data_IF_471099057808
#
_entry.id   IF_471099057808
#
_cell.length_a   1.000
_cell.length_b   1.000
_cell.length_c   1.000
_cell.angle_alpha   90.00
_cell.angle_beta   90.00
_cell.angle_gamma   90.00
#
_symmetry.space_group_name_H-M   'P 1'
#
loop_
_entity.id
_entity.type
_entity.pdbx_description
1 polymer ?
#
# COMPACT_ATOMS: atom_id res chain seq x y z
N UNK A 1 7.82 10.94 -4.19
CA UNK A 1 8.52 10.43 -2.90
C UNK A 1 8.49 8.65 -3.38
N UNK A 2 7.60 7.98 -3.95
CA UNK A 2 7.12 6.95 -4.10
C UNK A 2 8.46 6.40 -5.29
N UNK A 3 8.90 7.22 -6.23
CA UNK A 3 9.84 7.14 -7.22
C UNK A 3 11.03 6.73 -6.44
N UNK A 4 11.36 7.29 -5.31
CA UNK A 4 12.74 7.49 -4.40
C UNK A 4 13.08 6.40 -3.70
N UNK A 5 11.93 5.31 -3.72
CA UNK A 5 12.28 4.06 -2.72
C UNK A 5 12.88 3.18 -4.00
N UNK A 6 12.39 3.04 -4.78
CA UNK A 6 12.25 1.65 -5.73
C UNK A 6 13.63 2.37 -6.72
N UNK A 7 14.08 3.68 -6.50
CA UNK A 7 15.88 4.33 -7.15
C UNK A 7 16.57 3.92 -5.70
N UNK A 8 16.18 3.92 -4.56
CA UNK A 8 17.26 3.68 -3.33
C UNK A 8 17.58 2.12 -3.22
N UNK A 9 16.39 1.87 -3.07
CA UNK A 9 16.49 0.16 -3.09
C UNK A 9 16.70 -0.82 -4.36
N UNK A 10 16.97 -0.16 -4.97
CA UNK A 10 17.45 -0.56 -6.89
C UNK A 10 16.71 -1.72 -7.19
N UNK A 11 15.20 -1.50 -6.67
CA UNK A 11 13.89 -2.75 -6.23
C UNK A 11 13.54 -2.25 -7.93
N UNK A 12 13.17 -3.44 -8.96
CA UNK A 12 12.19 -2.84 -9.88
C UNK A 12 11.07 -3.73 -9.97
N UNK A 13 9.86 -3.73 -10.45
CA UNK A 13 8.48 -4.91 -9.99
C UNK A 13 8.92 -5.71 -11.00
N UNK A 14 8.82 -7.18 -10.35
CA UNK A 14 9.04 -8.07 -11.12
C UNK A 14 7.50 -8.76 -11.66
N UNK A 15 7.76 -8.86 -12.71
CA UNK A 15 6.51 -8.98 -13.78
C UNK A 15 5.88 -10.29 -13.80
N UNK A 16 7.07 -11.01 -13.57
CA UNK A 16 6.86 -12.91 -13.12
C UNK A 16 5.61 -12.91 -12.21
N UNK A 17 5.89 -12.03 -11.14
CA UNK A 17 5.34 -11.97 -9.86
C UNK A 17 4.07 -10.95 -9.54
N UNK A 18 3.80 -10.76 -11.18
CA UNK A 18 2.50 -9.85 -10.95
C UNK A 18 2.69 -8.39 -10.69
N UNK A 19 3.78 -7.65 -10.02
CA UNK A 19 3.75 -7.01 -9.21
C UNK A 19 3.67 -5.39 -9.82
N UNK A 20 2.70 -4.70 -9.39
CA UNK A 20 2.70 -3.82 -9.58
C UNK A 20 2.70 -2.27 -8.65
N UNK A 21 3.56 -1.21 -8.81
CA UNK A 21 3.28 -0.77 -7.27
C UNK A 21 2.21 0.41 -7.61
N UNK A 22 1.50 0.74 -6.69
CA UNK A 22 0.79 1.63 -6.11
C UNK A 22 1.72 3.00 -6.40
N UNK A 23 1.49 4.29 -7.35
CA UNK A 23 2.07 5.14 -7.51
C UNK A 23 1.14 6.64 -7.30
N UNK A 24 -0.08 6.30 -7.45
CA UNK A 24 -1.29 7.30 -7.27
C UNK A 24 -2.10 7.59 -6.06
N UNK A 25 -1.45 8.84 -5.83
CA UNK A 25 -2.12 9.46 -4.53
C UNK A 25 -3.66 9.29 -4.35
N UNK A 26 -4.44 9.64 -5.33
CA UNK A 26 -5.51 9.75 -6.07
C UNK A 26 -6.40 8.28 -5.92
N UNK A 27 -5.60 7.28 -6.28
CA UNK A 27 -6.04 5.76 -6.05
C UNK A 27 -6.00 5.27 -5.37
N UNK A 28 -5.08 5.94 -4.54
CA UNK A 28 -4.72 5.28 -2.91
C UNK A 28 -6.04 5.51 -1.70
N UNK A 29 -6.41 7.08 -2.20
CA UNK A 29 -7.50 7.61 -1.50
C UNK A 29 -9.01 7.19 -1.65
N UNK A 30 -9.42 6.67 -2.98
CA UNK A 30 -10.10 6.23 -3.15
C UNK A 30 -10.34 4.04 -3.01
N UNK A 31 -9.05 3.92 -2.69
CA UNK A 31 -9.06 2.37 -2.11
C UNK A 31 -9.37 2.86 -0.28
N UNK A 32 -8.48 3.52 0.17
CA UNK A 32 -8.88 3.83 1.92
C UNK A 32 -10.39 4.25 1.70
N UNK A 33 -11.18 4.81 1.23
CA UNK A 33 -12.34 5.73 1.05
C UNK A 33 -13.04 4.18 1.53
N UNK A 34 -13.30 2.88 -0.16
CA UNK A 34 -13.79 1.91 0.14
C UNK A 34 -13.68 0.75 0.97
N UNK A 35 -12.88 1.02 2.17
CA UNK A 35 -12.85 -0.04 2.89
C UNK A 35 -13.09 0.06 4.02
N UNK A 36 -13.92 1.15 3.87
CA UNK A 36 -14.50 1.51 5.53
C UNK A 36 -13.93 1.67 6.42
N UNK A 37 -12.89 1.85 6.78
CA UNK A 37 -11.69 1.06 8.18
C UNK A 37 -12.23 1.92 9.10
N UNK A 38 -12.06 1.51 10.20
CA UNK A 38 -12.61 1.46 11.63
C UNK A 38 -11.22 1.39 12.46
N UNK A 39 -11.33 2.11 13.40
CA UNK A 39 -9.95 2.39 14.28
C UNK A 39 -9.84 0.81 15.08
N UNK A 40 -10.99 -0.22 15.50
CA UNK A 40 -11.25 -1.17 15.86
C UNK A 40 -10.59 -2.64 15.07
N UNK A 41 -10.42 -2.21 13.73
CA UNK A 41 -10.16 -3.55 12.63
C UNK A 41 -8.97 -4.11 12.59
N UNK A 42 -8.78 -5.39 12.53
CA UNK A 42 -7.62 -6.17 12.27
C UNK A 42 -7.57 -6.44 10.50
N UNK A 43 -6.93 -5.63 9.63
CA UNK A 43 -6.91 -5.97 8.26
C UNK A 43 -5.34 -6.84 8.06
N UNK A 44 -6.03 -7.82 6.97
CA UNK A 44 -5.15 -8.80 6.10
C UNK A 44 -4.60 -8.15 4.51
N UNK A 45 -3.57 -7.49 4.62
CA UNK A 45 -3.03 -6.90 3.14
C UNK A 45 -2.32 -8.04 2.40
N UNK A 46 -2.63 -8.63 1.58
CA UNK A 46 -2.41 -9.66 0.78
C UNK A 46 -0.90 -9.10 -0.12
N UNK A 47 0.13 -8.85 -0.32
CA UNK A 47 0.45 -8.14 -1.49
C UNK A 47 1.20 -6.91 -1.12
N UNK A 48 2.04 -6.88 -0.02
CA UNK A 48 2.21 -5.31 0.11
C UNK A 48 2.76 -4.56 -0.80
N UNK A 49 3.33 -5.26 -1.26
CA UNK A 49 4.54 -4.32 -2.00
C UNK A 49 5.40 -3.26 -1.51
N UNK A 50 5.90 -1.99 -1.85
CA UNK A 50 6.41 -1.07 -1.19
C UNK A 50 5.60 -0.51 0.25
N UNK A 51 4.41 -1.30 0.94
CA UNK A 51 4.10 -0.66 2.34
C UNK A 51 3.30 0.48 1.80
N UNK A 52 2.87 1.24 0.75
CA UNK A 52 1.93 2.27 0.52
C UNK A 52 1.13 2.13 1.15
N UNK A 53 -0.02 1.74 1.08
CA UNK A 53 -1.32 1.06 1.18
C UNK A 53 -1.23 0.59 2.57
N UNK A 54 -0.49 -0.52 3.29
CA UNK A 54 -0.19 -1.11 4.33
C UNK A 54 0.14 0.17 5.48
N UNK A 55 1.15 1.23 5.29
CA UNK A 55 1.13 2.42 5.73
C UNK A 55 0.04 3.72 6.17
N UNK A 56 -0.88 3.39 5.01
CA UNK A 56 -2.38 4.25 5.05
C UNK A 56 -3.53 3.95 5.77
N UNK A 57 -3.37 2.20 5.71
CA UNK A 57 -4.14 1.41 6.71
C UNK A 57 -4.21 1.37 7.75
N UNK A 58 -2.56 1.09 8.36
CA UNK A 58 -2.11 1.28 9.79
C UNK A 58 -2.42 2.41 10.84
N UNK A 59 -2.22 3.56 9.48
CA UNK A 59 -2.84 5.20 10.38
C UNK A 59 -4.74 4.98 10.95
N UNK A 60 -5.14 3.70 10.25
CA UNK A 60 -6.63 4.27 10.54
C UNK A 60 -7.06 2.61 11.75
N UNK A 61 -6.34 1.97 11.34
CA UNK A 61 -7.02 0.62 12.03
C UNK A 61 -5.85 0.39 13.67
N UNK A 62 -7.02 -0.81 13.78
CA UNK A 62 -5.94 -1.58 15.31
C UNK A 62 -4.36 -2.15 14.81
N UNK A 63 -4.83 -2.87 13.85
CA UNK A 63 -3.73 -3.69 13.31
C UNK A 63 -3.80 -4.08 11.74
N UNK A 64 -2.59 -3.87 11.09
CA UNK A 64 -2.34 -4.68 9.92
C UNK A 64 -1.84 -5.65 9.72
#
# INVERSE_FOLDING_TARGET
>A
MESGLLKRYKVHPNKRLGQNFLVSRTVLKKIIKAGELKSSDIVLEIGPGLGILTKAIAKKVKKV
#
